data_IF_567656452615
#
_entry.id   IF_567656452615
#
_cell.length_a   1.000
_cell.length_b   1.000
_cell.length_c   1.000
_cell.angle_alpha   90.00
_cell.angle_beta   90.00
_cell.angle_gamma   90.00
#
_symmetry.space_group_name_H-M   'P 1'
#
loop_
_entity.id
_entity.type
_entity.pdbx_description
1 polymer ?
#
# COMPACT_ATOMS: atom_id res chain seq x y z
N UNK A 1 -5.21 22.71 4.99
CA UNK A 1 -5.66 22.28 3.65
C UNK A 1 -6.18 20.69 2.96
N UNK A 2 -7.11 20.08 2.43
CA UNK A 2 -7.37 18.95 2.15
C UNK A 2 -6.75 18.68 1.08
N UNK A 3 -5.94 17.48 1.04
CA UNK A 3 -4.80 16.94 -0.35
C UNK A 3 -5.61 17.08 -1.52
N UNK A 4 -6.64 16.79 -1.50
CA UNK A 4 -7.93 16.85 -2.58
C UNK A 4 -8.10 18.39 -3.21
N UNK A 5 -8.39 19.40 -2.10
CA UNK A 5 -8.73 20.75 -2.86
C UNK A 5 -7.07 21.33 -2.84
N UNK A 6 -5.98 21.29 -2.59
CA UNK A 6 -5.01 21.78 -3.10
C UNK A 6 -4.60 20.90 -4.64
N UNK A 7 -5.01 19.41 -5.18
CA UNK A 7 -4.66 19.16 -6.67
C UNK A 7 -6.11 19.89 -7.11
N UNK A 8 -6.85 19.86 -7.18
CA UNK A 8 -8.10 20.64 -8.30
C UNK A 8 -7.83 22.06 -8.27
N UNK A 9 -7.03 23.13 -7.13
CA UNK A 9 -6.61 24.00 -6.91
C UNK A 9 -5.64 23.97 -8.15
N UNK A 10 -4.48 23.18 -8.22
CA UNK A 10 -3.42 23.12 -9.35
C UNK A 10 -4.01 22.81 -10.67
N UNK A 11 -4.93 21.76 -10.98
CA UNK A 11 -5.48 21.47 -11.76
C UNK A 11 -6.06 22.38 -12.45
N UNK A 12 -7.13 23.30 -11.58
CA UNK A 12 -7.51 24.45 -12.18
C UNK A 12 -6.43 25.42 -12.74
N UNK A 13 -5.36 25.55 -12.35
CA UNK A 13 -4.23 26.56 -12.60
C UNK A 13 -3.55 26.51 -14.02
N UNK A 14 -3.29 24.86 -14.25
CA UNK A 14 -2.65 23.92 -15.51
C UNK A 14 -3.86 24.48 -16.55
N UNK A 15 -4.98 24.24 -16.34
CA UNK A 15 -6.00 24.41 -17.34
C UNK A 15 -6.27 26.06 -17.83
N UNK A 16 -5.15 27.37 -16.99
CA UNK A 16 -5.53 28.34 -17.22
C UNK A 16 -6.91 29.24 -16.47
N UNK A 17 -7.43 28.25 -15.81
CA UNK A 17 -8.86 28.52 -14.83
C UNK A 17 -8.34 29.50 -13.35
N UNK A 18 -9.02 30.40 -12.91
CA UNK A 18 -8.94 30.66 -11.61
C UNK A 18 -9.82 29.85 -10.78
N UNK A 19 -9.26 29.08 -9.81
CA UNK A 19 -9.85 27.75 -9.12
C UNK A 19 -10.43 29.03 -7.64
N UNK A 20 -11.03 29.98 -7.69
CA UNK A 20 -11.94 30.52 -6.88
C UNK A 20 -12.94 31.20 -7.96
N UNK A 21 -13.01 31.35 -8.83
CA UNK A 21 -13.96 32.38 -10.05
C UNK A 21 -14.46 31.26 -10.50
N UNK A 22 -13.53 30.48 -11.27
CA UNK A 22 -13.98 29.29 -12.56
C UNK A 22 -13.97 30.34 -13.81
N UNK A 23 -13.27 31.63 -14.04
CA UNK A 23 -13.04 31.99 -15.48
C UNK A 23 -11.76 31.85 -16.06
N UNK A 24 -11.27 32.25 -17.04
CA UNK A 24 -10.16 32.09 -17.96
C UNK A 24 -9.14 33.39 -17.42
N UNK A 25 -8.24 32.80 -16.83
CA UNK A 25 -6.52 33.56 -16.49
C UNK A 25 -6.30 34.63 -17.86
N UNK A 26 -6.57 35.76 -17.21
CA UNK A 26 -5.68 37.09 -18.34
C UNK A 26 -4.38 36.12 -18.94
N UNK A 27 -4.48 36.57 -20.20
CA UNK A 27 -3.16 36.14 -20.89
C UNK A 27 -2.05 37.22 -20.83
N UNK A 28 -1.00 36.54 -20.78
CA UNK A 28 0.62 36.76 -20.41
C UNK A 28 0.93 37.01 -18.71
N UNK A 29 0.29 35.90 -18.29
CA UNK A 29 0.25 35.93 -16.55
C UNK A 29 1.46 34.65 -16.23
N UNK A 30 2.13 35.07 -14.78
CA UNK A 30 2.88 34.00 -15.01
C UNK A 30 3.07 32.77 -15.11
N UNK A 31 1.62 32.53 -14.73
CA UNK A 31 0.71 30.74 -14.63
C UNK A 31 1.04 30.90 -15.79
N UNK A 32 0.82 31.22 -16.85
CA UNK A 32 0.99 30.86 -18.49
C UNK A 32 2.71 30.27 -19.18
N UNK A 33 3.79 30.91 -18.35
CA UNK A 33 5.02 30.92 -18.54
C UNK A 33 5.40 28.87 -18.57
N UNK A 34 6.08 28.02 -19.20
CA UNK A 34 6.41 26.97 -19.76
C UNK A 34 6.61 26.03 -18.27
N UNK A 35 7.30 26.91 -18.03
CA UNK A 35 8.20 25.92 -16.33
C UNK A 35 7.38 26.35 -15.33
N UNK A 36 6.48 27.45 -15.22
CA UNK A 36 5.43 27.48 -13.79
C UNK A 36 4.90 26.33 -14.24
N UNK A 37 3.55 26.46 -15.20
CA UNK A 37 2.79 24.79 -16.11
C UNK A 37 3.55 23.94 -15.80
N UNK A 38 5.02 23.39 -15.94
CA UNK A 38 5.59 22.32 -15.81
C UNK A 38 5.58 22.04 -13.81
N UNK A 39 6.33 22.94 -13.14
CA UNK A 39 6.22 22.84 -12.12
C UNK A 39 4.82 22.64 -11.13
N UNK A 40 3.72 23.41 -12.04
CA UNK A 40 2.10 22.98 -11.40
C UNK A 40 1.64 21.86 -11.47
N UNK A 41 2.41 21.32 -12.76
CA UNK A 41 2.04 19.89 -13.14
C UNK A 41 2.59 18.72 -12.30
N UNK A 42 3.88 18.63 -12.09
CA UNK A 42 4.47 17.97 -11.17
C UNK A 42 4.11 18.26 -9.93
N UNK A 43 3.72 18.93 -9.40
CA UNK A 43 2.77 19.44 -7.96
C UNK A 43 1.54 18.35 -8.00
N UNK A 44 1.01 18.60 -8.97
CA UNK A 44 -0.32 17.43 -9.43
C UNK A 44 -0.31 16.30 -9.14
N UNK A 45 0.86 15.86 -10.13
CA UNK A 45 1.38 14.67 -9.83
C UNK A 45 1.95 14.13 -8.62
N UNK A 46 3.02 14.85 -7.96
CA UNK A 46 3.18 14.26 -6.60
C UNK A 46 2.04 14.15 -5.85
N UNK A 47 1.13 15.09 -6.15
CA UNK A 47 -0.30 14.78 -4.48
C UNK A 47 -0.85 13.81 -5.16
N UNK A 48 -1.28 13.42 -6.84
CA UNK A 48 -2.06 11.94 -6.49
C UNK A 48 -0.98 10.96 -5.92
N UNK A 49 0.32 10.66 -6.46
CA UNK A 49 1.23 9.70 -5.97
C UNK A 49 1.34 9.64 -4.56
N UNK A 50 0.95 10.79 -4.12
CA UNK A 50 0.72 10.88 -2.01
C UNK A 50 -0.51 9.92 -1.84
N UNK A 51 -1.53 10.74 -2.94
CA UNK A 51 -3.00 10.07 -2.19
C UNK A 51 -2.88 8.50 -2.84
N UNK A 52 -2.47 8.02 -3.49
CA UNK A 52 -2.33 6.36 -3.67
C UNK A 52 -1.44 5.75 -2.95
N UNK A 53 0.03 6.18 -2.26
CA UNK A 53 0.47 6.09 -1.36
C UNK A 53 -0.47 5.57 -0.12
N UNK A 54 -1.01 7.04 0.14
CA UNK A 54 -2.03 6.59 1.70
C UNK A 54 -2.70 5.68 1.61
N UNK A 55 -3.36 5.46 0.37
CA UNK A 55 -4.32 4.40 -0.12
C UNK A 55 -3.89 3.02 -0.05
N UNK A 56 -2.87 2.57 -0.87
CA UNK A 56 -2.59 1.46 -0.47
C UNK A 56 -1.89 1.32 1.25
N UNK A 57 -1.66 2.32 1.91
CA UNK A 57 -1.13 2.23 3.45
C UNK A 57 -2.32 1.90 4.07
N UNK A 58 -3.49 2.71 3.25
CA UNK A 58 -4.98 2.13 4.39
C UNK A 58 -5.34 0.07 4.39
N UNK A 59 -5.01 -0.13 3.07
CA UNK A 59 -5.40 -0.83 2.20
C UNK A 59 -4.30 -2.40 3.12
N UNK A 60 -3.14 -2.18 3.78
CA UNK A 60 -2.18 -2.92 4.63
C UNK A 60 -2.95 -3.52 5.73
N UNK A 61 -2.93 -4.42 6.31
CA UNK A 61 -3.05 -4.96 7.54
C UNK A 61 -2.34 -4.43 8.33
N UNK A 62 -3.35 -4.24 9.56
CA UNK A 62 -3.14 -3.21 10.35
C UNK A 62 -1.65 -3.34 11.36
N UNK A 63 -0.64 -4.61 11.23
CA UNK A 63 -0.03 -5.14 12.09
C UNK A 63 1.41 -4.78 11.10
N UNK A 64 1.15 -4.57 10.13
CA UNK A 64 2.15 -4.45 9.19
C UNK A 64 3.49 -3.25 9.66
N UNK A 65 4.43 -3.90 10.17
CA UNK A 65 5.85 -3.42 10.29
C UNK A 65 5.67 -2.87 11.84
N UNK A 66 4.72 -3.54 12.90
CA UNK A 66 4.49 -3.56 14.37
C UNK A 66 5.54 -4.52 14.68
N UNK A 67 6.06 -4.33 15.79
CA UNK A 67 6.87 -5.62 16.30
C UNK A 67 6.26 -6.58 17.09
N UNK A 68 6.40 -7.62 17.10
CA UNK A 68 6.11 -8.75 17.12
C UNK A 68 6.16 -8.94 19.13
N UNK A 69 4.58 -9.15 19.72
CA UNK A 69 4.78 -9.01 21.08
C UNK A 69 5.17 -10.78 21.43
N UNK A 70 5.44 -11.45 23.27
CA UNK A 70 5.22 -12.84 23.02
C UNK A 70 3.71 -13.20 22.98
N UNK A 71 3.15 -12.72 23.65
CA UNK A 71 1.17 -12.78 23.35
C UNK A 71 0.69 -13.55 21.62
N UNK A 72 1.53 -12.36 20.85
CA UNK A 72 0.79 -12.51 19.33
C UNK A 72 2.02 -14.03 18.77
N UNK A 73 3.13 -14.16 19.53
CA UNK A 73 4.00 -15.00 18.89
C UNK A 73 3.16 -16.55 19.80
N UNK A 74 3.28 -16.39 20.72
CA UNK A 74 2.78 -17.64 21.26
C UNK A 74 1.43 -18.13 20.81
N UNK A 75 0.63 -17.41 20.22
CA UNK A 75 -1.19 -17.54 19.56
C UNK A 75 -0.47 -18.14 18.47
N UNK A 76 0.46 -17.23 17.10
CA UNK A 76 0.89 -18.06 16.23
C UNK A 76 1.46 -19.19 16.07
N UNK A 77 2.50 -19.39 17.37
CA UNK A 77 3.14 -21.12 17.11
C UNK A 77 1.63 -22.37 17.60
N UNK A 78 1.25 -21.62 18.57
CA UNK A 78 0.10 -22.61 18.86
C UNK A 78 -0.75 -22.88 17.71
N UNK A 79 -1.24 -21.74 17.02
CA UNK A 79 -2.10 -21.78 15.50
C UNK A 79 -1.44 -22.67 14.44
N UNK A 80 -0.01 -22.61 14.06
CA UNK A 80 0.70 -23.59 13.40
C UNK A 80 0.68 -24.89 13.40
N UNK A 81 1.12 -25.23 15.15
CA UNK A 81 0.97 -26.66 15.50
C UNK A 81 -0.32 -27.06 15.64
N UNK A 82 -1.75 -26.18 15.81
CA UNK A 82 -2.40 -27.34 15.03
C UNK A 82 -3.16 -27.10 14.07
N UNK A 83 -2.38 -27.01 12.99
CA UNK A 83 -2.69 -27.12 11.57
C UNK A 83 -3.50 -26.33 11.21
N UNK A 84 -3.67 -25.35 11.59
CA UNK A 84 -4.29 -23.90 11.00
C UNK A 84 -3.67 -23.69 9.74
N UNK A 85 -4.27 -22.99 8.79
CA UNK A 85 -3.71 -22.21 7.55
C UNK A 85 -3.21 -20.97 7.84
N UNK A 86 -1.85 -21.08 6.97
CA UNK A 86 -1.06 -19.40 7.30
C UNK A 86 -1.82 -18.37 6.81
N UNK A 87 -2.93 -18.38 6.05
CA UNK A 87 -3.87 -17.57 5.59
C UNK A 87 -4.42 -16.91 6.78
N UNK A 88 -5.28 -17.99 7.09
CA UNK A 88 -6.17 -18.01 8.57
C UNK A 88 -6.00 -17.05 10.01
N UNK A 89 -4.71 -17.92 10.02
CA UNK A 89 -3.46 -17.52 10.92
C UNK A 89 -3.28 -15.80 10.80
N UNK A 90 -2.39 -15.42 9.54
CA UNK A 90 -2.51 -13.95 8.72
C UNK A 90 -3.65 -12.88 9.08
N UNK A 91 -4.84 -13.60 8.66
CA UNK A 91 -5.91 -12.92 9.42
C UNK A 91 -6.42 -12.53 10.58
N UNK A 92 -6.34 -13.17 11.30
CA UNK A 92 -6.33 -13.31 12.80
C UNK A 92 -5.59 -12.55 13.39
N UNK A 93 -4.41 -12.58 12.96
CA UNK A 93 -2.64 -11.43 13.54
C UNK A 93 -3.06 -10.27 12.78
N UNK A 94 -3.80 -9.92 11.50
CA UNK A 94 -3.71 -8.69 11.20
C UNK A 94 -2.32 -8.73 10.13
N UNK A 95 -2.12 -9.39 9.88
CA UNK A 95 -0.17 -9.51 9.38
C UNK A 95 -0.39 -9.98 7.81
N UNK A 96 0.57 -9.90 7.07
CA UNK A 96 0.61 -10.84 5.69
C UNK A 96 1.19 -12.03 6.23
N UNK A 97 0.67 -13.09 5.10
CA UNK A 97 1.15 -14.50 4.98
C UNK A 97 2.82 -14.47 4.59
N UNK A 98 3.42 -13.32 4.55
CA UNK A 98 4.98 -13.37 4.29
C UNK A 98 5.48 -12.95 5.69
N UNK A 99 4.68 -12.07 6.50
CA UNK A 99 5.18 -11.81 7.25
C UNK A 99 4.78 -13.30 8.63
N UNK A 100 3.89 -13.35 8.98
CA UNK A 100 3.51 -14.82 9.30
C UNK A 100 5.03 -16.01 9.21
N UNK A 101 5.20 -16.09 7.70
CA UNK A 101 6.15 -17.07 7.39
C UNK A 101 7.82 -17.13 7.94
N UNK A 102 7.83 -15.19 7.76
CA UNK A 102 9.10 -15.10 8.05
C UNK A 102 9.65 -15.33 9.56
N UNK A 103 8.12 -14.86 10.32
CA UNK A 103 8.14 -15.36 12.07
C UNK A 103 8.60 -16.84 12.50
N UNK A 104 7.57 -17.23 11.92
CA UNK A 104 7.69 -19.08 11.58
C UNK A 104 9.44 -19.47 11.56
N UNK A 105 9.76 -18.92 10.42
CA UNK A 105 11.19 -19.32 9.84
C UNK A 105 12.38 -18.67 11.33
N UNK A 106 11.61 -17.08 11.91
CA UNK A 106 12.64 -17.13 12.61
C UNK A 106 12.59 -17.45 14.17
N UNK A 107 11.71 -18.20 14.06
CA UNK A 107 11.20 -19.55 15.60
C UNK A 107 11.75 -20.57 15.36
N UNK A 108 12.73 -20.71 13.89
CA UNK A 108 12.74 -22.24 13.80
C UNK A 108 11.48 -23.46 13.25
N UNK A 109 10.64 -23.23 13.31
CA UNK A 109 9.29 -24.08 12.97
C UNK A 109 8.87 -23.96 11.69
N UNK A 110 9.51 -23.27 10.30
CA UNK A 110 9.00 -23.07 9.16
C UNK A 110 10.87 -23.34 8.65
N UNK A 111 11.17 -23.86 7.41
CA UNK A 111 12.33 -23.68 6.57
C UNK A 111 11.57 -22.98 5.48
N UNK A 112 12.83 -22.70 4.57
CA UNK A 112 12.88 -21.61 3.43
C UNK A 112 11.99 -22.21 2.77
N UNK A 113 11.92 -23.77 2.06
CA UNK A 113 12.03 -24.45 1.11
C UNK A 113 10.27 -24.62 1.37
N UNK A 114 9.52 -24.21 2.89
CA UNK A 114 8.19 -24.82 2.91
C UNK A 114 7.08 -23.60 2.77
N UNK A 115 8.30 -22.02 2.46
CA UNK A 115 7.68 -20.96 2.39
C UNK A 115 6.80 -21.10 1.13
N UNK A 116 5.35 -21.01 1.15
CA UNK A 116 4.28 -20.48 0.28
C UNK A 116 4.72 -19.39 -0.85
N UNK A 117 5.35 -18.12 -0.23
CA UNK A 117 5.71 -17.00 -0.78
C UNK A 117 6.57 -16.68 -1.29
N UNK A 118 7.33 -17.86 -2.27
CA UNK A 118 8.40 -17.74 -2.58
C UNK A 118 8.54 -16.86 -3.53
N UNK A 119 8.84 -15.62 -4.09
CA UNK A 119 9.17 -14.69 -5.04
C UNK A 119 7.97 -14.37 -5.73
N UNK A 120 7.55 -13.07 -5.07
CA UNK A 120 6.10 -12.39 -5.15
C UNK A 120 6.68 -11.02 -6.76
N UNK A 121 8.02 -11.45 -7.34
CA UNK A 121 8.34 -11.10 -8.51
C UNK A 121 7.60 -11.35 -9.67
N UNK A 122 7.10 -12.53 -9.95
CA UNK A 122 6.06 -13.55 -10.76
C UNK A 122 5.17 -13.51 -10.55
N UNK A 123 4.58 -12.38 -11.25
CA UNK A 123 3.48 -11.75 -11.64
C UNK A 123 1.82 -11.93 -10.28
N UNK A 124 0.79 -11.52 -10.59
CA UNK A 124 -0.49 -11.80 -10.06
C UNK A 124 -1.30 -12.82 -10.06
N UNK A 125 -1.31 -14.06 -8.85
CA UNK A 125 -2.14 -15.47 -8.83
C UNK A 125 -3.71 -15.33 -9.56
N UNK A 126 -3.91 -15.80 -10.44
CA UNK A 126 -5.65 -15.77 -10.83
C UNK A 126 -6.42 -16.10 -9.74
N UNK A 127 -7.41 -15.88 -9.13
CA UNK A 127 -8.19 -15.87 -8.37
C UNK A 127 -8.86 -17.04 -8.96
N UNK A 128 -8.61 -17.91 -7.75
CA UNK A 128 -9.02 -19.82 -8.21
C UNK A 128 -8.19 -20.76 -8.17
N UNK A 129 -7.19 -20.65 -6.99
CA UNK A 129 -6.56 -22.09 -7.31
C UNK A 129 -6.45 -22.26 -5.87
N UNK A 130 -6.96 -23.82 -5.66
CA UNK A 130 -7.06 -24.31 -4.54
C UNK A 130 -5.38 -24.47 -3.33
N UNK A 131 -5.84 -23.99 -2.31
CA UNK A 131 -5.18 -23.80 -1.65
C UNK A 131 -4.15 -25.14 -0.79
N UNK A 132 -2.31 -25.11 -0.99
CA UNK A 132 -1.72 -26.20 -0.48
C UNK A 132 -2.40 -26.27 0.73
N UNK A 133 -2.62 -27.51 1.07
CA UNK A 133 -2.57 -27.96 2.65
C UNK A 133 -0.97 -28.04 3.17
N UNK A 134 -0.64 -27.85 4.26
CA UNK A 134 1.10 -28.09 4.38
C UNK A 134 1.05 -29.74 4.85
N UNK A 135 2.00 -30.21 4.64
CA UNK A 135 2.38 -31.74 5.08
C UNK A 135 1.57 -31.93 6.36
#
# INVERSE_FOLDING_TARGET
MKEQRARQILEALVNGVDPLTGEELAPGTVLQHADVLRALLAGVCALEQMAARAQRRAQLPGNVGRAWTAEEESTLVAGFKSGDFLADIAARHGRTVRAIEARLERLGLLTPDQRSTHDSFAQPAPAGAPRPRPP
#
